data_IF_342088458188
#
_entry.id   IF_342088458188
#
_cell.length_a   1.000
_cell.length_b   1.000
_cell.length_c   1.000
_cell.angle_alpha   90.00
_cell.angle_beta   90.00
_cell.angle_gamma   90.00
#
_symmetry.space_group_name_H-M   'P 1'
#
loop_
_entity.id
_entity.type
_entity.pdbx_description
1 polymer ?
#
# COMPACT_ATOMS: atom_id res chain seq x y z
N UNK A 1 -34.47 -2.98 -8.47
CA UNK A 1 -33.76 -2.52 -8.48
C UNK A 1 -32.41 -2.02 -7.84
N UNK A 2 -31.69 -1.72 -8.76
CA UNK A 2 -29.80 -2.55 -8.74
C UNK A 2 -29.28 -1.66 -7.60
N UNK A 3 -28.88 -2.63 -7.00
CA UNK A 3 -27.45 -2.17 -5.91
C UNK A 3 -26.33 -2.78 -5.93
N UNK A 4 -26.05 -3.09 -7.22
CA UNK A 4 -24.77 -3.65 -7.17
C UNK A 4 -23.51 -2.70 -7.68
N UNK A 5 -24.09 -1.01 -7.85
CA UNK A 5 -22.71 -0.89 -8.21
C UNK A 5 -22.12 0.57 -7.40
N UNK A 6 -22.91 0.11 -6.10
CA UNK A 6 -22.03 0.99 -4.97
C UNK A 6 -20.84 0.67 -4.39
N UNK A 7 -20.78 -0.93 -3.93
CA UNK A 7 -19.88 -1.66 -3.25
C UNK A 7 -17.92 -2.04 -3.77
N UNK A 8 -18.22 -1.68 -5.43
CA UNK A 8 -16.88 -1.43 -5.50
C UNK A 8 -16.18 -0.13 -5.63
N UNK A 9 -17.04 1.00 -5.78
CA UNK A 9 -16.35 2.26 -5.24
C UNK A 9 -16.34 3.11 -4.34
N UNK A 10 -17.05 2.44 -3.13
CA UNK A 10 -16.49 2.37 -1.67
C UNK A 10 -15.24 1.65 -1.56
N UNK A 11 -15.41 0.80 -1.79
CA UNK A 11 -13.98 -0.06 -1.65
C UNK A 11 -12.87 0.38 -1.65
N UNK A 12 -12.94 1.08 -2.97
CA UNK A 12 -11.78 1.79 -4.28
C UNK A 12 -11.67 3.47 -3.24
N UNK A 13 -12.37 3.76 -2.90
CA UNK A 13 -12.14 4.97 -1.92
C UNK A 13 -11.68 4.64 -0.12
N UNK A 14 -12.08 4.11 0.06
CA UNK A 14 -11.59 3.51 1.47
C UNK A 14 -10.13 2.77 1.03
N UNK A 15 -9.79 2.12 0.07
CA UNK A 15 -8.31 1.94 -0.32
C UNK A 15 -7.51 3.11 -0.63
N UNK A 16 -7.93 4.06 -1.21
CA UNK A 16 -7.43 5.18 -1.85
C UNK A 16 -7.18 6.01 -0.79
N UNK A 17 -8.33 5.96 0.57
CA UNK A 17 -7.87 6.89 2.14
C UNK A 17 -7.10 6.08 2.70
N UNK A 18 -7.38 4.90 3.04
CA UNK A 18 -5.93 3.88 3.55
C UNK A 18 -4.34 4.42 3.00
N UNK A 19 -4.33 4.50 1.92
CA UNK A 19 -2.98 4.57 0.92
C UNK A 19 -2.31 5.87 1.46
N UNK A 20 -3.30 6.84 1.55
CA UNK A 20 -2.82 8.22 1.69
C UNK A 20 -2.56 8.12 2.99
N UNK A 21 -3.20 7.87 4.15
CA UNK A 21 -2.25 7.52 5.43
C UNK A 21 -1.27 6.88 5.34
N UNK A 22 -0.90 5.84 5.05
CA UNK A 22 0.25 5.24 4.59
C UNK A 22 1.34 6.14 4.24
N UNK A 23 1.23 6.48 2.96
CA UNK A 23 1.95 7.52 1.91
C UNK A 23 2.27 8.48 2.94
N UNK A 24 1.53 9.55 3.60
CA UNK A 24 1.70 10.80 5.14
C UNK A 24 2.74 10.19 5.79
N UNK A 25 2.96 8.72 6.39
CA UNK A 25 3.52 8.08 7.59
C UNK A 25 4.99 7.59 6.90
N UNK A 26 4.71 7.51 5.38
CA UNK A 26 5.96 6.82 4.57
C UNK A 26 6.84 8.32 4.26
N UNK A 27 6.32 9.73 4.18
CA UNK A 27 6.69 10.74 4.02
C UNK A 27 7.43 11.15 5.29
N UNK A 28 6.53 11.18 6.22
CA UNK A 28 7.16 11.87 7.57
C UNK A 28 8.32 10.93 8.07
N UNK A 29 8.15 9.92 7.74
CA UNK A 29 9.64 9.15 7.95
C UNK A 29 10.58 8.86 7.04
N UNK A 30 10.45 9.42 5.71
CA UNK A 30 11.25 9.88 5.02
C UNK A 30 11.79 7.74 4.45
N UNK A 31 10.95 6.95 4.58
CA UNK A 31 11.07 5.93 4.88
C UNK A 31 10.20 5.10 3.53
N UNK A 32 10.39 4.03 3.10
CA UNK A 32 9.10 3.35 1.74
C UNK A 32 8.72 2.67 3.10
N UNK A 33 7.13 2.51 2.30
CA UNK A 33 5.91 1.86 2.72
C UNK A 33 5.85 -0.12 2.14
N UNK A 34 6.44 -0.91 2.63
CA UNK A 34 6.31 -2.28 2.17
C UNK A 34 4.98 -3.39 3.10
N UNK A 35 4.52 -3.50 2.16
CA UNK A 35 3.45 -4.95 1.98
C UNK A 35 3.61 -6.08 1.62
N UNK A 36 3.62 -6.85 2.72
CA UNK A 36 4.08 -8.30 2.87
C UNK A 36 3.22 -8.77 2.91
N UNK A 37 2.62 -9.69 1.12
CA UNK A 37 1.53 -10.69 1.16
C UNK A 37 1.86 -11.98 1.85
N UNK A 38 1.58 -12.32 2.95
CA UNK A 38 1.18 -13.69 3.52
C UNK A 38 -0.25 -14.56 2.97
N UNK A 39 0.23 -15.26 3.10
CA UNK A 39 -0.83 -16.21 2.72
C UNK A 39 -2.00 -16.34 3.34
N UNK A 40 -2.36 -15.58 4.88
CA UNK A 40 -3.63 -15.42 5.56
C UNK A 40 -4.31 -14.68 5.00
N UNK A 41 -5.44 -14.08 5.90
CA UNK A 41 -6.03 -13.43 5.56
C UNK A 41 -5.80 -12.14 5.54
N UNK A 42 -4.87 -11.42 5.94
CA UNK A 42 -4.40 -10.40 6.17
C UNK A 42 -2.75 -10.17 5.35
N UNK A 43 -2.65 -8.83 5.30
CA UNK A 43 -0.78 -8.86 4.49
C UNK A 43 -0.61 -7.40 5.86
N UNK A 44 1.05 -7.74 6.35
CA UNK A 44 1.52 -6.89 7.35
C UNK A 44 1.74 -5.80 6.50
N UNK A 45 1.36 -4.44 7.32
CA UNK A 45 2.53 -3.45 6.88
C UNK A 45 4.07 -2.92 7.00
N UNK A 46 4.89 -2.80 6.71
CA UNK A 46 5.94 -2.01 7.18
C UNK A 46 6.21 -0.41 6.69
N UNK A 47 7.04 0.27 7.57
CA UNK A 47 8.22 0.74 7.16
C UNK A 47 9.85 0.95 7.47
N UNK A 48 10.31 0.62 6.15
CA UNK A 48 11.46 0.78 6.17
C UNK A 48 12.39 1.23 4.97
N UNK A 49 13.31 0.87 4.44
CA UNK A 49 14.16 0.91 3.45
C UNK A 49 14.00 -0.63 2.62
N UNK A 50 14.16 -1.00 1.43
CA UNK A 50 13.72 -2.44 1.07
C UNK A 50 15.11 -2.78 0.60
N UNK A 51 16.19 -2.02 0.63
CA UNK A 51 17.41 -2.12 0.45
C UNK A 51 18.40 -2.52 1.86
N UNK A 52 17.63 -2.34 2.93
CA UNK A 52 17.74 -2.74 4.24
C UNK A 52 17.55 -4.31 4.83
N UNK A 53 18.10 -5.51 5.86
CA UNK A 53 17.59 -5.73 6.07
C UNK A 53 15.94 -5.63 7.13
N UNK A 54 15.20 -6.90 6.70
CA UNK A 54 13.60 -6.54 7.35
C UNK A 54 13.70 -6.75 8.34
N UNK A 55 14.71 -6.94 9.26
CA UNK A 55 14.53 -7.08 11.04
C UNK A 55 14.71 -5.47 11.11
N UNK A 56 14.95 -4.86 11.05
CA UNK A 56 15.28 -2.62 10.95
C UNK A 56 13.98 -2.06 10.38
N UNK A 57 13.00 -3.44 9.85
CA UNK A 57 11.54 -2.65 9.61
C UNK A 57 10.94 -1.97 10.63
N UNK A 58 10.03 -0.98 10.87
CA UNK A 58 9.18 -0.86 11.60
C UNK A 58 7.19 -1.55 10.94
N UNK A 59 7.41 -2.67 11.90
CA UNK A 59 6.01 -2.95 11.89
C UNK A 59 4.91 -1.53 12.05
N UNK A 60 3.86 -1.61 11.53
CA UNK A 60 2.59 -0.60 11.26
C UNK A 60 1.15 -0.54 11.85
N UNK A 61 0.77 -2.01 10.43
CA UNK A 61 -0.30 -2.59 11.07
C UNK A 61 -0.21 -3.81 9.74
N UNK A 62 -1.96 -4.30 10.54
CA UNK A 62 -2.23 -5.51 9.42
C UNK A 62 -3.11 -5.19 8.82
N UNK A 63 -3.14 -5.39 7.45
CA UNK A 63 -4.60 -4.78 6.85
C UNK A 63 -5.27 -6.23 5.61
N UNK A 64 -6.30 -6.30 5.70
CA UNK A 64 -7.09 -7.12 4.97
C UNK A 64 -6.50 -7.02 3.33
N UNK A 65 -6.25 -8.33 3.01
CA UNK A 65 -5.57 -8.52 1.63
C UNK A 65 -7.03 -8.41 0.88
N UNK A 66 -8.03 -8.07 1.32
CA UNK A 66 -9.08 -7.37 0.09
C UNK A 66 -8.95 -6.29 -0.37
N UNK A 67 -8.23 -5.37 1.23
CA UNK A 67 -7.77 -4.12 0.70
C UNK A 67 -6.58 -3.75 -0.12
N UNK A 68 -5.23 -4.58 0.29
CA UNK A 68 -4.46 -4.22 -0.57
C UNK A 68 -4.55 -4.63 -2.03
N UNK A 69 -5.62 -6.14 -2.19
CA UNK A 69 -6.10 -6.19 -3.89
C UNK A 69 -6.82 -4.86 -4.46
N UNK A 70 -7.52 -3.97 -3.87
CA UNK A 70 -8.06 -3.24 -4.20
C UNK A 70 -7.05 -1.67 -4.27
N UNK A 71 -5.94 -1.88 -3.12
CA UNK A 71 -4.57 -0.82 -3.53
C UNK A 71 -4.31 -1.22 -5.05
N UNK A 72 -3.56 -2.47 -5.43
CA UNK A 72 -2.84 -2.88 -6.35
C UNK A 72 -4.05 -2.25 -7.91
N UNK A 73 -4.81 -2.73 -7.70
CA UNK A 73 -6.15 -2.52 -8.39
C UNK A 73 -6.20 -0.85 -9.06
N UNK A 74 -6.38 0.10 -7.93
CA UNK A 74 -6.02 1.20 -8.51
C UNK A 74 -4.89 1.53 -8.53
N UNK A 75 -4.00 1.42 -8.34
CA UNK A 75 -2.65 1.75 -8.51
C UNK A 75 -1.42 0.73 -9.87
N UNK A 76 -0.63 1.15 -10.10
CA UNK A 76 -0.04 0.59 -11.05
C UNK A 76 1.59 0.56 -10.78
N UNK A 77 2.00 -0.55 -11.59
CA UNK A 77 3.44 -0.76 -11.30
C UNK A 77 4.70 0.28 -12.10
N UNK A 78 5.56 0.58 -11.05
CA UNK A 78 6.64 1.83 -11.06
C UNK A 78 5.98 3.21 -10.88
N UNK A 79 6.13 4.65 -11.63
CA UNK A 79 5.98 5.73 -11.26
C UNK A 79 3.73 6.09 -11.13
N UNK A 80 3.44 6.31 -9.95
CA UNK A 80 2.19 6.36 -9.94
C UNK A 80 2.31 8.17 -9.51
N UNK A 81 1.04 8.79 -9.73
CA UNK A 81 0.57 9.70 -9.25
C UNK A 81 -0.95 9.65 -9.25
N UNK A 82 -1.12 10.20 -7.83
CA UNK A 82 -2.71 9.86 -7.53
C UNK A 82 -3.35 11.12 -6.79
N UNK A 83 -4.32 11.55 -6.70
CA UNK A 83 -5.19 12.90 -5.87
C UNK A 83 -6.13 12.41 -4.96
N UNK A 84 -5.55 12.38 -3.69
CA UNK A 84 -6.46 11.54 -2.78
C UNK A 84 -6.84 12.33 -1.79
N UNK A 85 -8.37 13.41 -1.58
CA UNK A 85 -9.10 14.25 -1.17
C UNK A 85 -8.12 15.57 -1.67
N UNK A 86 -7.55 15.49 -2.26
CA UNK A 86 -7.45 17.43 -3.15
C UNK A 86 -5.70 16.98 -3.06
N UNK A 87 -4.73 16.28 -2.48
CA UNK A 87 -3.58 16.20 -1.94
C UNK A 87 -3.15 15.21 -2.99
N UNK A 88 -1.94 15.50 -3.49
CA UNK A 88 -1.29 14.84 -5.00
C UNK A 88 -0.41 14.05 -4.57
N UNK A 89 -0.19 12.48 -4.38
CA UNK A 89 0.61 11.88 -3.61
C UNK A 89 1.53 11.34 -4.76
N UNK A 90 2.96 11.17 -4.97
CA UNK A 90 3.48 10.57 -5.89
C UNK A 90 4.78 9.59 -5.07
N UNK A 91 5.22 8.33 -5.72
CA UNK A 91 5.65 7.34 -5.41
C UNK A 91 5.77 6.23 -6.58
N UNK A 92 6.84 5.44 -6.72
CA UNK A 92 6.95 4.26 -7.37
C UNK A 92 6.25 3.31 -6.79
N UNK A 93 5.67 2.00 -7.41
CA UNK A 93 5.12 0.60 -6.30
C UNK A 93 6.08 0.08 -7.51
N UNK A 94 6.82 -0.89 -6.52
CA UNK A 94 8.01 -2.12 -6.91
C UNK A 94 7.60 -3.23 -6.33
N UNK A 95 7.66 -4.31 -6.98
CA UNK A 95 8.06 -5.53 -6.04
C UNK A 95 9.59 -6.35 -5.47
N UNK A 96 8.86 -7.06 -4.27
CA UNK A 96 9.75 -7.19 -3.79
C UNK A 96 9.68 -8.72 -2.91
N UNK A 97 10.46 -9.71 -2.92
CA UNK A 97 10.17 -10.74 -2.22
C UNK A 97 11.02 -10.81 -0.51
N UNK A 98 10.46 -11.04 0.35
CA UNK A 98 10.80 -11.03 1.87
C UNK A 98 10.70 -12.62 2.48
N UNK A 99 11.54 -12.61 2.82
CA UNK A 99 11.55 -14.07 3.46
C UNK A 99 10.41 -15.11 2.96
N UNK A 100 10.19 -15.02 1.54
CA UNK A 100 9.62 -16.31 0.98
C UNK A 100 8.58 -15.72 0.66
N UNK A 101 8.05 -15.05 1.25
CA UNK A 101 6.60 -13.75 0.43
C UNK A 101 6.48 -12.78 -0.24
N UNK A 102 5.98 -12.85 -1.34
CA UNK A 102 6.09 -11.52 -1.60
C UNK A 102 5.36 -10.52 -1.82
N UNK A 103 6.42 -9.38 -1.94
CA UNK A 103 6.27 -8.02 -1.19
C UNK A 103 5.89 -6.83 -1.72
N UNK A 104 5.39 -6.03 -1.86
CA UNK A 104 4.88 -4.65 -2.60
C UNK A 104 5.39 -3.57 -1.64
N UNK A 105 6.14 -2.77 -2.63
CA UNK A 105 7.16 -1.61 -1.97
C UNK A 105 6.81 -0.42 -2.92
N UNK A 106 6.20 1.13 -1.86
CA UNK A 106 5.83 2.18 -2.35
C UNK A 106 6.42 2.92 -1.77
N UNK A 107 7.60 3.22 -2.41
CA UNK A 107 8.71 4.28 -2.78
C UNK A 107 8.10 5.78 -2.40
N UNK A 108 8.39 6.82 -1.99
CA UNK A 108 7.93 8.26 -2.13
C UNK A 108 8.72 9.16 -3.22
N UNK A 109 8.12 9.73 -3.56
CA UNK A 109 9.02 10.71 -4.76
C UNK A 109 8.86 11.98 -4.34
#
# INVERSE_FOLDING_TARGET
MNSSSRAPLEVATEAASTLSEYLELSLDKGQSLIFVLSHGENSEVYLGDPGEPDADWTSCAAIPNTMVHALLETTRSGFNQVVIEGQAYRFARTFAQVAGHGAVVFTPA
#
